data_IF_283661100295
#
_entry.id   IF_283661100295
#
_cell.length_a   1.000
_cell.length_b   1.000
_cell.length_c   1.000
_cell.angle_alpha   90.00
_cell.angle_beta   90.00
_cell.angle_gamma   90.00
#
_symmetry.space_group_name_H-M   'P 1'
#
loop_
_entity.id
_entity.type
_entity.pdbx_description
1 polymer ?
#
# COMPACT_ATOMS: atom_id res chain seq x y z
N UNK A 1 7.99 -89.19 64.63
CA UNK A 1 7.69 -88.75 63.49
C UNK A 1 8.25 -87.42 63.19
N UNK A 2 9.34 -86.82 62.90
CA UNK A 2 9.34 -85.39 63.26
C UNK A 2 8.87 -84.98 61.48
N UNK A 3 8.06 -83.74 61.88
CA UNK A 3 7.90 -83.35 60.48
C UNK A 3 8.35 -81.68 60.39
N UNK A 4 9.35 -81.44 59.56
CA UNK A 4 9.90 -80.17 59.49
C UNK A 4 9.41 -79.40 58.69
N UNK A 5 8.86 -78.31 58.84
CA UNK A 5 8.13 -77.08 58.06
C UNK A 5 9.89 -76.41 57.33
N UNK A 6 9.08 -75.91 55.85
CA UNK A 6 10.21 -75.19 55.07
C UNK A 6 9.51 -73.78 55.48
N UNK A 7 10.23 -72.60 55.87
CA UNK A 7 9.75 -71.50 56.05
C UNK A 7 10.42 -70.90 54.67
N UNK A 8 9.81 -70.54 53.47
CA UNK A 8 10.04 -69.87 52.32
C UNK A 8 9.98 -68.28 52.63
N UNK A 9 11.07 -67.30 52.34
CA UNK A 9 12.01 -65.86 52.39
C UNK A 9 11.39 -65.60 51.22
N UNK A 10 10.09 -64.94 51.03
CA UNK A 10 10.22 -63.79 50.19
C UNK A 10 10.54 -62.75 50.24
N UNK A 11 11.63 -62.45 49.40
CA UNK A 11 12.19 -61.37 49.26
C UNK A 11 11.48 -60.26 48.04
N UNK A 12 11.20 -59.64 48.67
CA UNK A 12 10.64 -58.10 48.09
C UNK A 12 11.70 -57.42 47.11
N UNK A 13 11.95 -56.94 46.39
CA UNK A 13 12.59 -56.85 45.68
C UNK A 13 12.24 -55.56 45.43
N UNK A 14 12.72 -54.42 46.35
CA UNK A 14 12.18 -52.92 46.62
C UNK A 14 13.17 -52.30 45.74
N UNK A 15 12.51 -52.07 43.86
CA UNK A 15 13.31 -50.92 42.96
C UNK A 15 13.65 -49.59 43.66
N UNK A 16 14.45 -49.60 44.65
CA UNK A 16 15.31 -48.30 44.67
C UNK A 16 15.75 -47.70 42.94
N UNK A 17 14.93 -46.84 43.04
CA UNK A 17 14.72 -45.61 41.86
C UNK A 17 15.90 -44.90 42.27
N UNK A 18 16.83 -44.61 42.06
CA UNK A 18 17.80 -43.20 42.56
C UNK A 18 17.35 -41.89 42.95
N UNK A 19 16.99 -41.42 44.08
CA UNK A 19 16.90 -39.91 44.13
C UNK A 19 16.48 -38.81 42.73
N UNK A 20 17.75 -39.40 42.36
CA UNK A 20 18.23 -38.10 41.28
C UNK A 20 17.59 -38.48 40.05
N UNK A 21 16.81 -39.89 39.76
CA UNK A 21 16.04 -40.38 38.59
C UNK A 21 14.05 -39.69 38.79
N UNK A 22 14.00 -39.93 40.22
CA UNK A 22 13.04 -39.29 40.79
C UNK A 22 12.50 -37.74 40.77
N UNK A 23 13.49 -36.81 40.71
CA UNK A 23 13.48 -35.81 40.25
C UNK A 23 13.63 -35.13 39.05
N UNK A 24 14.34 -36.03 38.19
CA UNK A 24 14.46 -35.84 37.12
C UNK A 24 13.16 -35.90 36.36
N UNK A 25 12.34 -37.03 36.44
CA UNK A 25 11.21 -37.35 36.29
C UNK A 25 9.82 -36.25 36.68
N UNK A 26 10.03 -35.43 37.46
CA UNK A 26 9.07 -35.08 38.26
C UNK A 26 9.52 -33.17 37.26
N UNK A 27 10.99 -33.03 37.29
CA UNK A 27 11.61 -31.45 36.30
C UNK A 27 11.32 -31.50 34.93
N UNK A 28 10.82 -33.31 34.29
CA UNK A 28 10.50 -33.65 32.78
C UNK A 28 9.02 -32.84 32.65
N UNK A 29 8.42 -33.35 33.33
CA UNK A 29 6.50 -33.33 33.87
C UNK A 29 6.40 -31.89 34.23
N UNK A 30 6.92 -31.38 34.73
CA UNK A 30 7.06 -29.71 34.83
C UNK A 30 7.56 -28.74 33.79
N UNK A 31 8.71 -29.56 33.29
CA UNK A 31 8.90 -28.14 32.09
C UNK A 31 7.47 -28.57 31.06
N UNK A 32 7.28 -29.83 30.29
CA UNK A 32 6.17 -30.24 29.52
C UNK A 32 5.01 -29.81 29.92
N UNK A 33 4.93 -29.58 31.00
CA UNK A 33 3.21 -29.29 31.56
C UNK A 33 3.42 -27.77 31.20
N UNK A 34 4.40 -26.69 32.05
CA UNK A 34 4.48 -25.36 31.48
C UNK A 34 4.17 -25.03 30.52
N UNK A 35 5.49 -26.18 29.36
CA UNK A 35 5.35 -25.68 27.86
C UNK A 35 4.18 -26.01 27.24
N UNK A 36 3.46 -26.91 27.65
CA UNK A 36 2.41 -27.03 27.12
C UNK A 36 1.02 -26.36 27.45
N UNK A 37 1.10 -25.88 28.86
CA UNK A 37 0.14 -24.57 29.23
C UNK A 37 0.32 -23.12 28.64
N UNK A 38 1.50 -22.81 28.59
CA UNK A 38 1.58 -21.17 27.91
C UNK A 38 1.51 -21.67 26.66
N UNK A 39 1.82 -22.59 25.55
CA UNK A 39 1.67 -22.28 24.42
C UNK A 39 0.21 -22.85 24.03
N UNK A 40 -1.26 -23.30 25.05
CA UNK A 40 -2.19 -22.81 24.98
C UNK A 40 -3.04 -21.66 25.31
N UNK A 41 -2.49 -20.88 26.56
CA UNK A 41 -2.47 -19.61 27.20
C UNK A 41 -1.81 -18.54 26.24
N UNK A 42 -0.98 -18.73 24.98
CA UNK A 42 -0.42 -17.77 23.79
C UNK A 42 0.70 -16.85 25.00
N UNK A 43 1.52 -17.86 25.72
CA UNK A 43 2.69 -16.94 26.49
C UNK A 43 3.68 -17.20 26.23
N UNK A 44 4.39 -17.53 25.28
CA UNK A 44 4.92 -17.30 23.67
C UNK A 44 6.45 -17.66 25.08
N UNK A 45 7.04 -16.68 25.42
CA UNK A 45 8.70 -16.42 25.77
C UNK A 45 8.58 -18.01 27.06
N UNK A 46 7.40 -18.08 27.88
CA UNK A 46 7.48 -19.20 29.26
C UNK A 46 7.38 -20.50 28.55
N UNK A 47 6.47 -20.24 27.37
CA UNK A 47 6.25 -22.18 26.65
C UNK A 47 7.54 -22.33 25.75
N UNK A 48 8.48 -21.57 25.21
CA UNK A 48 9.78 -21.58 24.51
C UNK A 48 10.56 -21.91 25.05
N UNK A 49 10.73 -21.55 26.40
CA UNK A 49 12.39 -21.65 27.19
C UNK A 49 11.54 -22.54 27.91
N UNK A 50 10.67 -22.99 28.45
CA UNK A 50 10.06 -24.26 29.04
C UNK A 50 10.55 -25.39 28.68
N UNK A 51 10.20 -25.64 26.94
CA UNK A 51 9.90 -26.53 25.19
C UNK A 51 11.92 -26.65 25.12
N UNK A 52 12.46 -25.97 25.50
CA UNK A 52 14.03 -25.57 24.62
C UNK A 52 14.36 -26.25 25.83
N UNK A 53 14.30 -26.18 27.19
CA UNK A 53 14.79 -26.85 28.40
C UNK A 53 14.62 -28.21 28.19
N UNK A 54 13.28 -28.45 28.07
CA UNK A 54 12.76 -29.69 28.12
C UNK A 54 13.60 -30.85 26.96
N UNK A 55 13.49 -30.58 25.49
CA UNK A 55 13.94 -31.07 24.69
C UNK A 55 15.64 -31.41 24.59
N UNK A 56 16.10 -30.44 25.41
CA UNK A 56 17.79 -30.40 25.70
C UNK A 56 17.99 -31.42 26.65
N UNK A 57 17.72 -31.37 27.86
CA UNK A 57 17.95 -32.14 29.01
C UNK A 57 17.03 -33.22 28.65
N UNK A 58 15.90 -33.72 28.16
CA UNK A 58 14.94 -34.93 28.15
C UNK A 58 15.02 -35.62 26.85
N UNK A 59 15.94 -36.36 26.25
CA UNK A 59 16.19 -36.51 24.79
C UNK A 59 15.65 -37.91 24.97
N UNK A 60 15.53 -38.12 25.68
CA UNK A 60 14.98 -39.69 25.67
C UNK A 60 13.13 -39.74 26.18
N UNK A 61 12.67 -38.79 26.78
CA UNK A 61 11.38 -38.89 27.20
C UNK A 61 10.55 -38.97 25.45
N UNK A 62 9.42 -40.05 26.53
CA UNK A 62 8.19 -40.40 25.84
C UNK A 62 7.52 -38.86 24.58
N UNK A 63 7.43 -38.08 25.05
CA UNK A 63 7.07 -36.91 24.91
C UNK A 63 7.67 -36.03 24.24
N UNK A 64 9.10 -36.46 23.75
CA UNK A 64 10.19 -35.32 23.11
C UNK A 64 9.33 -35.09 22.00
N UNK A 65 8.63 -36.13 21.46
CA UNK A 65 8.13 -35.52 19.61
C UNK A 65 7.06 -34.26 20.05
N UNK A 66 6.01 -34.34 21.24
CA UNK A 66 5.06 -33.47 20.95
C UNK A 66 5.62 -32.55 21.80
N UNK A 67 6.77 -32.18 22.59
CA UNK A 67 7.50 -31.21 22.67
C UNK A 67 8.02 -29.96 21.79
N UNK A 68 8.90 -31.08 20.88
CA UNK A 68 9.29 -30.52 19.57
C UNK A 68 8.08 -29.84 18.70
N UNK A 69 7.42 -30.46 18.53
CA UNK A 69 5.84 -29.86 18.23
C UNK A 69 5.62 -28.56 18.60
N UNK A 70 5.30 -28.77 19.68
CA UNK A 70 4.87 -27.33 20.62
C UNK A 70 6.08 -26.46 20.67
N UNK A 71 7.07 -26.68 20.74
CA UNK A 71 8.08 -25.73 20.52
C UNK A 71 8.00 -25.42 19.02
N UNK A 72 8.35 -26.21 17.93
CA UNK A 72 7.66 -25.13 16.55
C UNK A 72 6.98 -24.71 16.65
N UNK A 73 5.50 -24.97 17.16
CA UNK A 73 4.73 -23.58 17.59
C UNK A 73 5.02 -22.66 18.23
N UNK A 74 5.95 -22.08 19.33
CA UNK A 74 6.41 -20.90 19.93
C UNK A 74 6.97 -20.64 19.04
N UNK A 75 7.94 -20.87 18.17
CA UNK A 75 8.97 -20.57 17.09
C UNK A 75 8.04 -19.95 16.28
N UNK A 76 7.08 -20.15 15.58
CA UNK A 76 6.16 -19.36 14.33
C UNK A 76 5.43 -18.27 15.05
N UNK A 77 4.74 -18.56 16.07
CA UNK A 77 4.33 -17.13 16.88
C UNK A 77 5.24 -15.97 17.28
N UNK A 78 6.52 -16.36 17.06
CA UNK A 78 7.15 -15.06 17.50
C UNK A 78 8.28 -14.66 16.21
N UNK A 79 7.78 -15.67 14.95
CA UNK A 79 8.22 -15.41 13.86
C UNK A 79 9.39 -15.79 12.89
N UNK A 80 10.03 -16.96 14.08
CA UNK A 80 11.09 -17.73 13.72
C UNK A 80 10.96 -18.43 12.74
N UNK A 81 10.16 -18.43 11.21
CA UNK A 81 9.57 -19.67 10.94
C UNK A 81 10.13 -20.47 10.49
N UNK A 82 11.65 -20.41 9.75
CA UNK A 82 12.63 -21.29 9.78
C UNK A 82 12.87 -22.26 10.59
N UNK A 83 13.05 -22.25 11.97
CA UNK A 83 13.41 -22.75 13.55
C UNK A 83 12.11 -23.60 13.60
N UNK A 84 10.99 -22.62 13.43
CA UNK A 84 9.28 -24.12 13.72
C UNK A 84 9.30 -24.72 12.45
N UNK A 85 9.68 -24.31 11.47
CA UNK A 85 9.41 -25.85 10.40
C UNK A 85 10.38 -26.36 10.44
N UNK A 86 11.92 -26.33 10.84
CA UNK A 86 12.89 -27.86 11.00
C UNK A 86 12.26 -28.25 12.35
N UNK A 87 11.53 -27.50 13.36
CA UNK A 87 11.13 -28.17 14.48
C UNK A 87 9.79 -29.38 14.29
N UNK A 88 9.07 -29.11 13.20
CA UNK A 88 7.57 -29.71 12.89
C UNK A 88 8.36 -30.65 11.87
N UNK A 89 9.05 -30.65 10.87
CA UNK A 89 9.93 -31.98 10.25
C UNK A 89 10.76 -32.65 11.03
N UNK A 90 11.21 -32.11 12.34
CA UNK A 90 11.88 -33.06 13.55
C UNK A 90 10.83 -33.82 13.77
N UNK A 91 9.86 -33.22 14.26
CA UNK A 91 8.56 -33.47 14.71
C UNK A 91 8.25 -35.46 14.27
N UNK A 92 8.25 -34.96 13.21
CA UNK A 92 7.74 -36.08 12.27
C UNK A 92 8.55 -37.35 12.09
N UNK A 93 9.93 -37.29 12.44
CA UNK A 93 10.63 -38.57 12.32
C UNK A 93 10.68 -39.36 13.45
N UNK A 94 10.05 -38.61 14.66
CA UNK A 94 10.34 -39.43 16.16
C UNK A 94 9.60 -40.68 15.68
N UNK A 95 9.87 -42.31 16.61
CA UNK A 95 9.08 -43.26 16.70
C UNK A 95 9.65 -43.28 18.42
N UNK A 96 8.16 -43.17 19.43
CA UNK A 96 6.61 -42.84 18.57
C UNK A 96 6.55 -41.69 17.88
N UNK A 97 5.67 -41.11 16.59
CA UNK A 97 5.61 -39.93 16.43
C UNK A 97 4.52 -39.15 16.86
N UNK A 98 4.29 -37.99 16.91
CA UNK A 98 3.60 -36.94 18.08
C UNK A 98 2.36 -37.58 18.09
N UNK A 99 1.79 -37.71 19.43
CA UNK A 99 0.17 -37.63 19.79
C UNK A 99 -0.49 -37.03 18.95
N UNK A 100 -0.09 -36.15 18.28
CA UNK A 100 -1.09 -34.76 17.44
C UNK A 100 -0.38 -34.92 15.99
N UNK A 101 -0.52 -36.08 14.94
CA UNK A 101 -0.21 -36.28 14.03
C UNK A 101 -0.25 -34.97 12.93
N UNK A 102 -2.07 -34.84 12.82
CA UNK A 102 -2.34 -33.78 12.07
C UNK A 102 -1.87 -32.68 12.57
N UNK A 103 -1.99 -32.23 13.83
CA UNK A 103 -1.22 -30.90 14.23
C UNK A 103 -0.09 -30.16 13.61
N UNK A 104 1.08 -31.11 13.42
CA UNK A 104 2.32 -31.41 12.80
C UNK A 104 2.24 -30.84 11.79
N UNK A 105 1.12 -31.09 10.61
CA UNK A 105 1.28 -31.14 9.19
C UNK A 105 0.72 -30.29 9.18
N UNK A 106 -0.35 -29.36 9.82
CA UNK A 106 -0.89 -28.15 10.00
C UNK A 106 -0.33 -27.05 9.88
N UNK A 107 0.44 -26.90 10.62
CA UNK A 107 1.56 -26.33 11.19
C UNK A 107 2.60 -26.14 10.54
N UNK A 108 3.02 -27.06 9.84
CA UNK A 108 4.11 -27.09 8.77
C UNK A 108 3.71 -25.94 7.32
N UNK A 109 2.39 -26.68 7.51
CA UNK A 109 1.78 -25.72 6.41
C UNK A 109 1.91 -23.95 6.75
N UNK A 110 1.57 -23.80 7.52
CA UNK A 110 1.48 -22.61 8.61
C UNK A 110 3.10 -21.95 8.30
N UNK A 111 3.92 -22.80 8.84
CA UNK A 111 5.39 -22.10 8.60
C UNK A 111 5.80 -21.62 7.24
N UNK A 112 5.37 -22.86 6.24
CA UNK A 112 5.87 -22.92 4.80
C UNK A 112 4.76 -21.49 4.23
N UNK A 113 3.60 -21.11 4.54
CA UNK A 113 3.01 -19.85 4.14
C UNK A 113 3.80 -19.15 4.52
N UNK A 114 4.13 -18.63 5.79
CA UNK A 114 5.27 -17.05 6.45
C UNK A 114 6.13 -17.53 5.65
N UNK A 115 6.57 -18.47 5.52
CA UNK A 115 7.88 -18.61 4.60
C UNK A 115 7.88 -18.10 3.05
N UNK A 116 6.59 -18.11 2.57
CA UNK A 116 5.90 -18.36 0.83
C UNK A 116 6.74 -19.23 -0.03
N UNK A 117 6.62 -20.10 0.71
CA UNK A 117 7.03 -21.63 -0.01
C UNK A 117 5.52 -21.95 -0.10
N UNK A 118 4.51 -21.21 -1.13
CA UNK A 118 3.01 -21.64 -1.47
C UNK A 118 3.02 -22.92 -1.71
N UNK A 119 3.78 -23.30 -2.47
CA UNK A 119 3.27 -24.98 -3.03
C UNK A 119 3.64 -26.32 -2.30
N UNK A 120 4.32 -25.94 -1.73
CA UNK A 120 4.76 -26.63 -0.33
C UNK A 120 4.04 -26.51 0.56
N UNK A 121 3.20 -25.40 1.32
CA UNK A 121 2.25 -25.12 1.68
C UNK A 121 0.91 -25.60 1.62
N UNK A 122 0.71 -25.35 0.22
CA UNK A 122 -0.74 -25.85 -0.53
C UNK A 122 -0.48 -27.67 0.40
N UNK A 123 0.31 -28.58 -0.36
CA UNK A 123 0.35 -29.97 -0.11
C UNK A 123 0.42 -30.48 1.56
N UNK A 124 1.03 -29.53 2.30
CA UNK A 124 0.58 -29.65 3.49
C UNK A 124 -0.69 -29.60 4.30
N UNK A 125 -1.47 -28.71 3.46
CA UNK A 125 -2.83 -28.41 3.87
C UNK A 125 -3.84 -29.25 3.35
N UNK A 126 -3.28 -30.02 2.54
CA UNK A 126 -4.07 -31.05 1.28
C UNK A 126 -4.01 -32.52 2.24
N UNK A 127 -2.71 -32.49 2.82
CA UNK A 127 -2.93 -33.86 3.35
C UNK A 127 -3.36 -34.23 4.79
N UNK A 128 -3.56 -32.66 5.42
CA UNK A 128 -4.50 -32.48 6.80
C UNK A 128 -5.41 -32.74 6.23
N UNK A 129 -6.60 -32.25 5.15
CA UNK A 129 -7.93 -32.26 4.77
C UNK A 129 -8.13 -34.25 4.16
N UNK A 130 -7.01 -34.45 3.45
CA UNK A 130 -6.89 -35.91 2.84
C UNK A 130 -7.03 -37.07 4.23
N UNK A 131 -6.31 -36.81 5.26
CA UNK A 131 -6.28 -37.23 6.20
C UNK A 131 -7.80 -37.69 6.99
N UNK A 132 -8.15 -36.57 7.52
CA UNK A 132 -9.28 -36.20 8.24
C UNK A 132 -9.82 -35.13 7.95
N UNK A 133 -10.97 -35.38 6.91
CA UNK A 133 -11.55 -33.84 6.54
C UNK A 133 -13.08 -33.64 7.98
N UNK A 134 -12.97 -34.26 8.78
CA UNK A 134 -13.59 -33.86 9.85
C UNK A 134 -13.28 -33.93 11.29
N UNK A 135 -11.56 -33.52 10.95
CA UNK A 135 -10.41 -32.78 11.79
C UNK A 135 -11.14 -31.61 12.72
N UNK A 136 -11.32 -31.00 13.80
CA UNK A 136 -10.84 -29.87 14.18
C UNK A 136 -10.13 -28.95 13.37
N UNK A 137 -9.09 -29.36 12.59
CA UNK A 137 -8.00 -28.49 12.16
C UNK A 137 -8.62 -28.49 10.43
N UNK A 138 -9.48 -28.95 10.45
CA UNK A 138 -9.80 -29.25 8.54
C UNK A 138 -10.39 -27.84 8.21
N UNK A 139 -11.36 -26.72 8.79
CA UNK A 139 -11.53 -25.89 8.41
C UNK A 139 -10.56 -25.00 8.18
N UNK A 140 -9.75 -24.16 9.44
CA UNK A 140 -8.46 -23.92 9.59
C UNK A 140 -7.35 -24.56 7.93
N UNK A 141 -6.82 -25.54 8.15
CA UNK A 141 -6.12 -25.84 6.77
C UNK A 141 -6.84 -26.02 5.49
N UNK A 142 -8.45 -25.89 5.16
CA UNK A 142 -9.31 -25.30 4.19
C UNK A 142 -8.87 -23.74 3.96
N UNK A 143 -9.11 -23.19 4.99
CA UNK A 143 -8.47 -21.71 4.71
C UNK A 143 -7.34 -21.45 4.57
N UNK A 144 -6.29 -22.44 5.16
CA UNK A 144 -4.83 -21.68 4.83
C UNK A 144 -4.58 -22.08 3.63
N UNK A 145 -5.12 -23.14 2.38
CA UNK A 145 -5.43 -23.58 1.28
C UNK A 145 -5.54 -22.45 0.94
N UNK A 146 -7.00 -22.09 1.34
CA UNK A 146 -7.40 -20.87 0.18
C UNK A 146 -6.75 -19.77 -0.04
N UNK A 147 -6.01 -18.96 1.28
CA UNK A 147 -4.93 -18.14 1.04
C UNK A 147 -3.53 -18.72 0.24
N UNK A 148 -3.36 -19.92 0.60
CA UNK A 148 -2.40 -20.22 -0.71
C UNK A 148 -2.58 -19.98 -2.27
N UNK A 149 -3.63 -20.58 -2.75
CA UNK A 149 -4.18 -20.13 -4.05
C UNK A 149 -3.98 -18.24 -3.76
N UNK A 150 -4.29 -17.88 -3.36
CA UNK A 150 -4.88 -16.43 -3.28
C UNK A 150 -3.50 -15.28 -3.53
N UNK A 151 -2.28 -15.85 -2.70
CA UNK A 151 -1.38 -15.25 -2.30
C UNK A 151 -0.49 -15.52 -3.97
N UNK A 152 -0.79 -16.77 -4.20
CA UNK A 152 -0.28 -16.99 -5.61
C UNK A 152 -1.25 -17.05 -7.16
N UNK A 153 -2.26 -15.81 -6.77
CA UNK A 153 -2.93 -15.48 -7.87
C UNK A 153 -3.34 -16.46 -8.80
N UNK A 154 -3.70 -17.73 -8.08
CA UNK A 154 -4.64 -18.73 -8.74
C UNK A 154 -6.08 -18.67 -9.02
N UNK A 155 -6.54 -18.84 -9.97
CA UNK A 155 -8.05 -19.01 -10.36
C UNK A 155 -8.62 -19.78 -9.16
N UNK A 156 -8.58 -20.93 -8.67
CA UNK A 156 -8.63 -21.72 -7.83
C UNK A 156 -9.40 -21.58 -6.51
N UNK A 157 -8.31 -20.10 -6.00
CA UNK A 157 -9.06 -19.32 -4.49
C UNK A 157 -10.06 -19.24 -4.79
N UNK A 158 -11.49 -18.74 -5.53
CA UNK A 158 -12.38 -18.62 -5.11
C UNK A 158 -12.88 -20.11 -5.05
N UNK A 159 -12.96 -20.74 -5.63
CA UNK A 159 -13.26 -22.04 -5.78
C UNK A 159 -13.05 -22.56 -3.95
N UNK A 160 -12.08 -22.35 -3.51
CA UNK A 160 -11.44 -22.87 -1.98
C UNK A 160 -11.94 -22.29 -1.45
N UNK A 161 -12.24 -20.66 -1.01
CA UNK A 161 -12.83 -20.32 -0.68
C UNK A 161 -14.73 -20.34 0.11
N UNK A 162 -14.96 -20.89 -1.38
CA UNK A 162 -16.80 -21.40 -1.68
C UNK A 162 -16.77 -22.55 -0.94
N UNK A 163 -16.02 -23.44 -1.13
CA UNK A 163 -15.92 -24.69 -0.81
C UNK A 163 -15.49 -24.97 1.27
N UNK A 164 -15.02 -23.54 1.80
CA UNK A 164 -15.10 -23.13 3.18
C UNK A 164 -16.15 -22.44 3.56
N UNK A 165 -16.94 -22.14 2.88
CA UNK A 165 -17.98 -21.31 3.13
C UNK A 165 -19.48 -22.19 3.12
N UNK A 166 -19.37 -22.82 1.83
CA UNK A 166 -20.72 -24.44 2.09
C UNK A 166 -20.38 -25.14 2.97
N UNK A 167 -19.25 -25.72 2.81
CA UNK A 167 -18.75 -27.10 4.23
C UNK A 167 -19.00 -26.48 6.24
N UNK A 168 -18.51 -24.71 6.07
CA UNK A 168 -18.47 -24.91 7.61
C UNK A 168 -18.94 -23.30 7.35
N UNK A 169 -20.12 -23.06 7.47
CA UNK A 169 -21.21 -21.66 7.22
C UNK A 169 -20.65 -20.96 8.47
N UNK A 170 -21.16 -21.39 9.70
CA UNK A 170 -21.03 -21.25 10.97
C UNK A 170 -19.82 -21.08 11.56
N UNK A 171 -18.56 -21.44 11.36
CA UNK A 171 -17.14 -21.33 11.51
C UNK A 171 -16.78 -19.58 11.64
N UNK A 172 -16.19 -19.61 12.54
CA UNK A 172 -15.69 -18.35 12.95
C UNK A 172 -14.66 -16.99 12.17
N UNK A 173 -14.32 -17.81 11.01
CA UNK A 173 -13.64 -17.55 10.13
C UNK A 173 -14.67 -17.34 8.71
N UNK A 174 -15.52 -17.97 8.43
CA UNK A 174 -16.72 -17.74 7.71
C UNK A 174 -17.04 -16.45 7.05
N UNK A 175 -17.23 -15.66 7.63
CA UNK A 175 -17.61 -14.06 7.50
C UNK A 175 -15.94 -13.93 6.66
N UNK A 176 -14.53 -13.72 6.87
CA UNK A 176 -13.77 -13.46 6.46
C UNK A 176 -13.30 -14.62 5.11
N UNK A 177 -14.12 -15.46 5.04
CA UNK A 177 -13.76 -16.36 3.57
C UNK A 177 -15.01 -15.85 2.70
N UNK A 178 -15.81 -15.76 3.17
CA UNK A 178 -16.93 -14.95 2.37
C UNK A 178 -16.36 -13.53 1.60
N UNK A 179 -15.66 -12.74 2.05
CA UNK A 179 -14.78 -11.51 1.93
C UNK A 179 -13.89 -11.79 1.12
N UNK A 180 -13.06 -12.78 1.10
CA UNK A 180 -12.05 -12.84 0.48
C UNK A 180 -12.34 -14.06 -1.23
N UNK A 181 -13.60 -14.77 -0.75
CA UNK A 181 -13.99 -15.18 -1.97
C UNK A 181 -14.58 -13.95 -2.54
N UNK A 182 -15.33 -12.77 -2.56
CA UNK A 182 -16.03 -11.85 -3.29
C UNK A 182 -14.33 -11.23 -3.98
N UNK A 183 -13.44 -11.06 -3.13
CA UNK A 183 -12.16 -10.30 -3.48
C UNK A 183 -11.65 -10.96 -4.66
N UNK A 184 -11.85 -12.13 -4.68
CA UNK A 184 -10.83 -12.73 -5.15
C UNK A 184 -12.57 -12.98 -6.74
N UNK A 185 -13.12 -13.24 -6.76
CA UNK A 185 -13.95 -13.11 -7.44
C UNK A 185 -13.68 -11.61 -8.57
N UNK A 186 -13.61 -10.57 -7.68
CA UNK A 186 -13.67 -9.10 -7.96
C UNK A 186 -12.16 -9.15 -8.99
N UNK A 187 -11.10 -9.88 -8.28
CA UNK A 187 -9.89 -9.92 -9.54
C UNK A 187 -9.95 -10.49 -10.41
N UNK A 188 -11.02 -11.83 -10.49
CA UNK A 188 -11.47 -12.31 -11.95
C UNK A 188 -12.40 -11.54 -12.36
N UNK A 189 -13.05 -10.41 -11.95
CA UNK A 189 -13.97 -9.98 -12.87
C UNK A 189 -15.63 -10.36 -13.06
N UNK A 190 -15.31 -11.57 -11.71
CA UNK A 190 -17.02 -11.49 -12.00
C UNK A 190 -17.72 -10.81 -11.25
N UNK A 191 -18.14 -9.84 -11.29
CA UNK A 191 -19.00 -8.86 -10.37
C UNK A 191 -20.21 -9.11 -9.99
N UNK A 192 -21.12 -10.11 -10.90
CA UNK A 192 -22.33 -10.33 -10.86
C UNK A 192 -22.51 -11.15 -9.60
N UNK A 193 -21.27 -11.84 -9.31
CA UNK A 193 -21.38 -13.25 -8.15
C UNK A 193 -20.98 -12.30 -6.80
N UNK A 194 -19.75 -11.60 -7.37
CA UNK A 194 -18.98 -10.74 -5.92
C UNK A 194 -20.08 -10.06 -5.25
N UNK A 195 -20.88 -8.82 -5.80
CA UNK A 195 -21.81 -8.09 -5.48
C UNK A 195 -22.45 -8.63 -4.31
N UNK A 196 -23.73 -9.70 -4.70
CA UNK A 196 -24.34 -10.45 -3.70
C UNK A 196 -23.90 -10.57 -2.64
N UNK A 197 -22.60 -11.40 -2.69
CA UNK A 197 -21.95 -12.02 -1.28
C UNK A 197 -21.24 -10.38 -0.39
N UNK A 198 -20.71 -9.32 -1.34
CA UNK A 198 -20.32 -8.35 -0.11
C UNK A 198 -21.86 -7.54 0.14
N UNK A 199 -22.65 -7.76 -0.65
CA UNK A 199 -23.81 -7.19 0.13
C UNK A 199 -24.30 -7.63 1.25
N UNK A 200 -24.33 -9.23 1.37
CA UNK A 200 -24.62 -9.60 2.37
C UNK A 200 -23.43 -9.54 3.08
N UNK A 201 -22.46 -9.42 3.34
CA UNK A 201 -21.62 -9.26 4.38
C UNK A 201 -21.57 -8.33 4.88
N UNK A 202 -21.32 -7.17 4.38
CA UNK A 202 -21.92 -5.42 4.56
C UNK A 202 -22.96 -5.71 5.53
N UNK A 203 -24.29 -6.21 5.43
CA UNK A 203 -25.56 -6.21 6.15
C UNK A 203 -25.29 -6.77 7.39
N UNK A 204 -24.75 -8.05 7.33
CA UNK A 204 -24.66 -9.12 8.60
C UNK A 204 -23.12 -8.99 9.29
N UNK A 205 -22.60 -8.24 9.00
CA UNK A 205 -21.03 -8.12 9.54
C UNK A 205 -20.60 -6.70 9.69
N UNK A 206 -21.52 -5.88 10.11
CA UNK A 206 -21.18 -4.41 9.93
C UNK A 206 -19.96 -3.98 10.78
N UNK A 207 -19.68 -4.24 11.62
CA UNK A 207 -18.82 -4.26 12.91
C UNK A 207 -17.28 -5.28 12.90
N UNK A 208 -17.35 -6.56 11.33
CA UNK A 208 -16.47 -7.42 11.49
C UNK A 208 -14.91 -5.84 11.09
N UNK A 209 -13.40 -6.02 11.42
CA UNK A 209 -12.89 -5.77 10.74
C UNK A 209 -12.67 -5.43 9.36
N UNK A 210 -13.36 -6.34 8.18
CA UNK A 210 -13.16 -5.95 7.10
C UNK A 210 -14.30 -5.38 6.32
N UNK A 211 -15.27 -4.76 7.39
CA UNK A 211 -16.20 -3.94 6.75
C UNK A 211 -16.25 -2.86 6.04
N UNK A 212 -15.21 -1.95 6.51
CA UNK A 212 -14.73 -0.52 5.46
C UNK A 212 -13.87 -1.44 4.16
N UNK A 213 -13.42 -2.41 4.02
CA UNK A 213 -12.89 -3.32 2.69
C UNK A 213 -13.99 -3.21 2.22
N UNK A 214 -15.02 -4.03 3.07
CA UNK A 214 -15.94 -5.02 1.54
C UNK A 214 -16.95 -3.45 1.58
N UNK A 215 -17.34 -2.98 1.77
CA UNK A 215 -18.17 -1.29 1.29
C UNK A 215 -17.37 -0.72 0.27
N UNK A 216 -15.76 -0.84 0.61
CA UNK A 216 -15.22 -0.36 -1.03
C UNK A 216 -15.21 -1.63 -2.07
N UNK A 217 -15.41 -2.60 -1.90
CA UNK A 217 -14.66 -3.17 -2.64
C UNK A 217 -16.60 -3.50 -3.05
N UNK A 218 -17.49 -3.57 -2.44
CA UNK A 218 -18.58 -3.40 -3.17
C UNK A 218 -18.82 -2.15 -3.93
N UNK A 219 -18.49 -1.19 -3.67
CA UNK A 219 -19.06 -0.14 -5.19
C UNK A 219 -17.95 -0.23 -5.96
N UNK A 220 -16.69 -0.82 -6.00
CA UNK A 220 -15.84 -1.25 -7.22
C UNK A 220 -16.32 -1.99 -8.05
N UNK A 221 -17.10 -2.89 -7.06
CA UNK A 221 -17.50 -3.99 -8.25
C UNK A 221 -18.79 -3.73 -8.92
N UNK A 222 -19.75 -2.94 -8.20
CA UNK A 222 -20.96 -2.41 -9.26
C UNK A 222 -20.56 -1.56 -9.88
N UNK A 223 -19.47 -0.49 -9.66
CA UNK A 223 -19.14 0.52 -11.04
C UNK A 223 -18.45 0.05 -12.05
N UNK A 224 -17.66 -1.25 -11.97
CA UNK A 224 -17.11 -2.37 -12.69
C UNK A 224 -18.03 -3.38 -13.27
N UNK A 225 -19.16 -3.51 -12.85
CA UNK A 225 -20.21 -4.36 -13.13
C UNK A 225 -21.52 -4.28 -13.82
N UNK A 226 -21.14 -3.10 -14.21
CA UNK A 226 -22.44 -2.12 -15.02
C UNK A 226 -23.39 -1.44 -13.99
N UNK A 227 -23.58 -1.18 -13.10
CA UNK A 227 -23.99 -0.25 -11.91
C UNK A 227 -23.47 0.70 -11.03
N UNK A 228 -23.10 1.17 -12.23
CA UNK A 228 -22.18 2.59 -11.85
C UNK A 228 -22.73 3.68 -10.98
N UNK A 229 -24.02 4.27 -10.58
CA UNK A 229 -24.74 4.67 -10.25
C UNK A 229 -24.83 4.00 -8.64
N UNK A 230 -25.27 2.96 -8.72
CA UNK A 230 -25.10 2.29 -7.47
C UNK A 230 -23.74 1.69 -6.28
N UNK A 231 -23.11 2.11 -7.45
CA UNK A 231 -21.72 1.79 -6.94
C UNK A 231 -21.05 3.14 -6.38
N UNK A 232 -21.07 4.17 -7.01
CA UNK A 232 -20.97 5.38 -6.42
C UNK A 232 -21.56 6.03 -4.76
N UNK A 233 -22.77 5.59 -4.98
CA UNK A 233 -23.48 5.52 -3.63
C UNK A 233 -22.83 4.79 -2.41
N UNK A 234 -22.47 3.56 -3.27
CA UNK A 234 -21.65 2.84 -2.02
C UNK A 234 -20.31 3.20 -1.41
N UNK A 235 -19.38 3.59 -2.62
CA UNK A 235 -18.46 4.68 -2.27
C UNK A 235 -18.40 5.45 -1.79
N UNK A 236 -19.51 6.18 -1.68
CA UNK A 236 -19.47 7.41 -0.94
C UNK A 236 -19.96 7.27 0.75
N UNK A 237 -21.11 6.24 0.99
CA UNK A 237 -20.73 5.33 2.00
C UNK A 237 -20.16 4.68 2.96
N UNK A 238 -19.20 4.69 1.82
CA UNK A 238 -17.82 3.95 2.49
C UNK A 238 -16.65 5.30 3.27
N UNK A 239 -16.49 6.20 2.37
CA UNK A 239 -16.03 7.31 2.76
C UNK A 239 -16.41 8.25 3.98
N UNK A 240 -17.72 8.07 4.10
CA UNK A 240 -18.60 8.53 4.82
C UNK A 240 -18.38 7.56 6.39
N UNK A 241 -18.33 6.22 6.09
CA UNK A 241 -18.30 5.10 7.71
C UNK A 241 -16.99 5.15 7.86
N UNK A 242 -15.66 5.68 7.05
CA UNK A 242 -14.25 5.46 7.00
C UNK A 242 -13.75 6.14 6.37
N UNK A 243 -13.21 7.57 6.93
CA UNK A 243 -12.83 8.72 6.45
C UNK A 243 -11.45 8.81 6.38
N UNK A 244 -10.64 7.75 7.06
CA UNK A 244 -9.31 7.69 7.44
C UNK A 244 -8.76 6.40 6.85
N UNK A 245 -9.74 6.04 6.31
CA UNK A 245 -9.01 4.18 5.36
C UNK A 245 -8.10 4.81 4.38
N UNK A 246 -7.39 4.22 4.33
CA UNK A 246 -6.26 4.21 2.82
C UNK A 246 -6.74 4.41 1.44
N UNK A 247 -8.25 3.38 1.31
CA UNK A 247 -8.26 3.27 -0.09
C UNK A 247 -9.22 4.44 0.07
N UNK A 248 -9.45 5.59 0.99
CA UNK A 248 -10.31 6.49 0.50
C UNK A 248 -10.01 7.87 -0.40
N UNK A 249 -8.80 8.19 -0.95
CA UNK A 249 -8.47 8.92 -2.11
C UNK A 249 -8.80 8.09 -3.64
N UNK A 250 -8.69 6.61 -3.47
CA UNK A 250 -9.04 5.60 -4.36
C UNK A 250 -10.39 5.69 -4.93
N UNK A 251 -11.58 5.40 -3.80
CA UNK A 251 -12.90 5.75 -3.88
C UNK A 251 -12.92 6.84 -4.22
N UNK A 252 -12.97 8.50 -4.12
CA UNK A 252 -12.84 9.68 -4.49
C UNK A 252 -12.70 9.62 -6.02
N UNK A 253 -11.04 9.19 -6.48
CA UNK A 253 -11.37 8.81 -7.96
C UNK A 253 -11.51 8.67 -8.70
N UNK A 254 -12.47 7.20 -8.12
CA UNK A 254 -13.44 6.45 -9.34
C UNK A 254 -14.60 7.13 -8.68
N UNK A 255 -15.43 7.70 -8.31
CA UNK A 255 -16.27 8.57 -7.41
C UNK A 255 -16.42 9.80 -8.98
N UNK A 256 -15.56 10.27 -9.07
CA UNK A 256 -15.24 11.68 -9.93
C UNK A 256 -15.21 11.02 -11.24
N UNK A 257 -14.20 9.45 -11.76
CA UNK A 257 -14.25 9.75 -12.97
C UNK A 257 -15.62 8.62 -13.59
N UNK A 258 -16.18 7.61 -12.59
CA UNK A 258 -17.52 7.63 -12.66
C UNK A 258 -18.92 8.67 -13.17
N UNK A 259 -19.19 9.59 -12.33
CA UNK A 259 -19.58 10.99 -12.32
C UNK A 259 -19.73 11.50 -13.74
N UNK A 260 -18.05 11.50 -14.22
CA UNK A 260 -17.72 12.32 -15.43
C UNK A 260 -18.68 11.42 -17.09
N UNK A 261 -18.43 10.16 -17.05
CA UNK A 261 -18.56 9.34 -17.77
C UNK A 261 -20.47 8.88 -17.93
N UNK A 262 -20.78 8.98 -16.40
CA UNK A 262 -22.56 7.99 -16.75
C UNK A 262 -22.96 9.11 -15.16
N UNK A 263 -22.14 10.15 -15.13
CA UNK A 263 -23.05 11.16 -14.59
C UNK A 263 -24.09 11.82 -15.00
N UNK A 264 -25.40 12.26 -14.70
CA UNK A 264 -26.32 13.27 -15.42
C UNK A 264 -25.61 14.71 -14.63
N UNK A 265 -25.76 15.85 -15.67
CA UNK A 265 -25.40 17.21 -15.32
C UNK A 265 -25.96 17.78 -14.09
N UNK A 266 -27.12 17.46 -14.02
CA UNK A 266 -28.00 17.85 -12.68
C UNK A 266 -26.70 17.08 -11.43
N UNK A 267 -26.94 15.53 -10.99
CA UNK A 267 -25.85 15.66 -10.08
C UNK A 267 -24.42 16.09 -10.30
N UNK A 268 -23.98 16.08 -11.20
CA UNK A 268 -22.78 16.66 -10.82
C UNK A 268 -22.32 18.21 -10.52
N UNK A 269 -23.68 18.83 -10.66
CA UNK A 269 -23.72 20.25 -10.28
C UNK A 269 -24.06 19.87 -8.58
N UNK A 270 -25.16 19.04 -8.15
CA UNK A 270 -25.58 18.94 -6.92
C UNK A 270 -24.15 18.75 -6.09
N UNK A 271 -23.36 17.66 -6.65
CA UNK A 271 -22.16 16.75 -6.02
C UNK A 271 -21.20 18.48 -5.83
N UNK A 272 -20.87 19.27 -6.95
CA UNK A 272 -19.99 20.43 -6.68
C UNK A 272 -20.86 21.38 -5.15
N UNK A 273 -21.83 21.54 -5.42
CA UNK A 273 -22.66 22.06 -4.29
C UNK A 273 -22.73 22.17 -3.18
N UNK A 274 -22.68 20.52 -2.80
CA UNK A 274 -22.69 20.06 -1.60
C UNK A 274 -20.83 20.16 -0.86
N UNK A 275 -20.09 19.73 -2.42
CA UNK A 275 -18.56 19.79 -1.62
C UNK A 275 -18.01 21.20 -1.21
N UNK A 276 -18.51 21.85 -2.10
CA UNK A 276 -18.39 23.71 -1.59
C UNK A 276 -19.09 24.12 -0.21
N UNK A 277 -20.22 23.25 0.06
CA UNK A 277 -20.96 23.94 0.88
C UNK A 277 -20.42 23.16 2.52
N UNK A 278 -19.68 22.09 2.31
CA UNK A 278 -18.76 20.97 3.24
C UNK A 278 -18.76 21.39 4.31
N UNK A 279 -18.51 21.95 5.82
CA UNK A 279 -18.18 21.93 7.18
C UNK A 279 -18.12 20.94 8.05
N UNK A 280 -16.65 20.86 8.41
CA UNK A 280 -15.81 21.60 7.74
C UNK A 280 -15.57 20.89 6.63
N UNK A 281 -14.72 21.83 5.85
CA UNK A 281 -13.84 21.09 4.29
C UNK A 281 -12.72 20.28 4.72
N UNK A 282 -12.12 19.82 3.53
CA UNK A 282 -11.03 19.12 3.70
C UNK A 282 -10.65 19.38 2.04
N UNK A 283 -9.14 19.84 2.14
CA UNK A 283 -8.52 20.00 0.80
C UNK A 283 -8.70 18.88 -0.40
N UNK A 284 -9.38 17.65 -0.20
CA UNK A 284 -9.89 16.89 -1.00
C UNK A 284 -11.07 17.77 -1.99
N UNK A 285 -12.17 17.53 -0.68
CA UNK A 285 -13.19 17.50 -1.08
C UNK A 285 -13.25 18.96 -2.04
N UNK A 286 -12.60 19.93 -1.65
CA UNK A 286 -12.17 21.51 -2.78
C UNK A 286 -11.87 20.91 -3.50
N UNK A 287 -10.61 20.20 -4.23
CA UNK A 287 -10.13 19.29 -5.05
C UNK A 287 -11.14 18.92 -6.08
N UNK A 288 -11.60 18.19 -5.20
CA UNK A 288 -12.98 16.94 -6.13
C UNK A 288 -13.79 18.20 -6.69
N UNK A 289 -14.62 19.51 -6.14
CA UNK A 289 -14.36 20.11 -6.39
C UNK A 289 -14.78 20.95 -7.85
N UNK A 290 -13.24 21.09 -7.42
CA UNK A 290 -12.36 21.99 -8.81
C UNK A 290 -12.76 20.80 -10.11
N UNK A 291 -12.57 19.66 -9.91
CA UNK A 291 -12.42 18.36 -11.19
C UNK A 291 -13.80 18.41 -11.62
N UNK A 292 -14.72 18.27 -10.87
CA UNK A 292 -16.29 18.31 -11.40
C UNK A 292 -16.54 19.94 -12.41
N UNK A 293 -16.35 21.03 -11.50
CA UNK A 293 -16.66 22.20 -12.04
C UNK A 293 -15.95 21.91 -13.61
N UNK A 294 -14.62 21.72 -13.98
CA UNK A 294 -13.56 21.60 -14.93
C UNK A 294 -15.29 20.60 -16.30
N UNK A 295 -15.33 19.77 -15.32
CA UNK A 295 -16.00 18.66 -16.51
C UNK A 295 -17.37 19.36 -16.56
N UNK A 296 -18.24 20.04 -15.91
CA UNK A 296 -19.60 20.72 -16.40
C UNK A 296 -18.76 22.04 -17.08
N UNK A 297 -17.78 22.15 -17.55
CA UNK A 297 -17.27 23.23 -18.51
C UNK A 297 -17.68 24.75 -17.53
N UNK A 298 -17.39 25.27 -16.40
CA UNK A 298 -17.80 26.10 -15.63
C UNK A 298 -16.56 26.53 -14.64
N UNK A 299 -15.75 27.07 -15.67
CA UNK A 299 -14.26 27.66 -15.20
C UNK A 299 -14.62 28.57 -13.96
N UNK A 300 -14.81 29.06 -14.01
CA UNK A 300 -15.27 30.18 -13.03
C UNK A 300 -15.59 28.98 -11.50
N UNK A 301 -16.29 28.48 -11.67
CA UNK A 301 -17.04 27.54 -10.48
C UNK A 301 -15.27 26.78 -9.95
N UNK A 302 -14.74 26.18 -11.14
CA UNK A 302 -12.96 25.57 -11.12
C UNK A 302 -12.31 26.47 -10.32
N UNK A 303 -12.11 27.38 -10.58
CA UNK A 303 -11.05 28.58 -10.02
C UNK A 303 -11.57 29.32 -8.78
N UNK A 304 -13.31 29.39 -8.56
CA UNK A 304 -13.37 29.48 -6.87
C UNK A 304 -13.50 28.18 -5.94
N UNK A 305 -13.25 27.38 -6.64
CA UNK A 305 -12.57 26.20 -5.37
C UNK A 305 -11.38 25.55 -5.64
N UNK A 306 -10.51 26.09 -6.52
CA UNK A 306 -8.98 26.47 -6.27
C UNK A 306 -8.52 27.26 -5.12
N UNK A 307 -9.40 28.62 -5.46
CA UNK A 307 -9.13 29.74 -4.36
C UNK A 307 -9.32 29.45 -3.03
N UNK A 308 -10.66 28.35 -3.01
CA UNK A 308 -11.10 28.40 -1.49
C UNK A 308 -10.00 27.46 -0.97
N UNK A 309 -9.55 26.30 -2.08
CA UNK A 309 -8.77 25.32 -1.50
C UNK A 309 -7.30 25.97 -0.96
N UNK A 310 -7.12 26.89 -1.94
CA UNK A 310 -5.88 27.66 -1.43
C UNK A 310 -5.49 28.72 0.00
N UNK A 311 -6.79 29.17 0.36
CA UNK A 311 -6.86 29.82 1.29
C UNK A 311 -7.23 29.04 2.43
N UNK A 312 -8.34 27.83 2.69
CA UNK A 312 -8.21 27.23 3.63
C UNK A 312 -6.82 26.59 4.03
N UNK A 313 -6.28 25.97 2.97
CA UNK A 313 -5.35 24.49 3.31
C UNK A 313 -4.21 25.42 2.72
N UNK A 314 -3.14 26.38 2.66
CA UNK A 314 -1.94 27.16 1.68
C UNK A 314 -0.98 26.41 1.56
N UNK A 315 -0.65 25.29 2.92
CA UNK A 315 0.28 24.55 2.42
C UNK A 315 0.10 22.97 2.41
N UNK A 316 -1.23 22.31 1.83
CA UNK A 316 -1.29 21.66 1.31
C UNK A 316 -0.78 20.99 0.20
N UNK A 317 -0.25 20.02 -0.32
CA UNK A 317 0.14 19.68 -1.58
C UNK A 317 -0.90 19.94 -2.77
N UNK A 318 -2.02 19.95 -2.93
CA UNK A 318 -3.06 20.10 -3.69
C UNK A 318 -3.50 21.68 -3.57
N UNK A 319 -3.41 22.21 -2.67
CA UNK A 319 -3.03 23.87 -2.98
C UNK A 319 -2.21 24.65 -3.83
N UNK A 320 -0.53 23.62 -3.62
CA UNK A 320 0.06 24.31 -4.27
C UNK A 320 -0.05 23.66 -5.72
N UNK A 321 -0.48 22.31 -5.98
CA UNK A 321 -0.91 21.78 -7.27
C UNK A 321 -2.25 23.24 -7.82
N UNK A 322 -3.37 23.47 -7.23
CA UNK A 322 -4.78 24.10 -7.86
C UNK A 322 -3.64 25.51 -7.80
N UNK A 323 -2.87 26.33 -7.00
CA UNK A 323 -1.75 27.37 -7.58
C UNK A 323 -1.40 27.28 -9.06
N UNK A 324 -0.93 26.11 -9.30
CA UNK A 324 -0.11 26.02 -10.67
C UNK A 324 -1.44 25.94 -11.47
N UNK A 325 -2.24 25.14 -11.38
CA UNK A 325 -3.46 25.43 -12.43
C UNK A 325 -4.03 26.95 -12.58
N UNK A 326 -4.30 27.76 -11.66
CA UNK A 326 -4.60 28.92 -11.26
C UNK A 326 -3.81 29.83 -11.99
N UNK A 327 -2.50 29.98 -11.74
CA UNK A 327 -1.44 30.31 -12.59
C UNK A 327 -1.75 30.31 -14.16
N UNK A 328 -1.75 29.09 -14.72
CA UNK A 328 -2.29 28.75 -15.91
C UNK A 328 -3.49 29.31 -16.58
N UNK A 329 -4.27 29.39 -16.10
CA UNK A 329 -5.91 30.00 -16.23
C UNK A 329 -5.74 31.37 -16.21
N UNK A 330 -4.77 31.85 -15.31
CA UNK A 330 -4.04 33.56 -15.43
C UNK A 330 -3.44 33.80 -16.42
N UNK A 331 -2.45 32.91 -16.88
CA UNK A 331 -1.75 33.02 -18.21
C UNK A 331 -2.48 32.73 -19.60
N UNK A 332 -2.66 32.32 -19.35
CA UNK A 332 -4.08 31.89 -20.71
C UNK A 332 -5.07 33.47 -21.12
N UNK A 333 -5.37 33.90 -19.78
CA UNK A 333 -6.19 34.90 -20.06
C UNK A 333 -5.16 36.47 -20.14
N UNK A 334 -4.16 36.25 -20.17
CA UNK A 334 -2.60 36.83 -20.49
C UNK A 334 -2.86 38.18 -18.93
N UNK A 335 -3.64 37.54 -18.04
CA UNK A 335 -3.31 38.14 -16.78
C UNK A 335 -1.76 37.77 -16.00
N UNK A 336 -1.15 38.46 -16.42
CA UNK A 336 0.38 37.53 -16.27
C UNK A 336 1.04 38.02 -15.11
N UNK A 337 0.82 39.34 -13.96
CA UNK A 337 0.70 39.30 -12.73
C UNK A 337 0.24 38.68 -12.12
N UNK A 338 -1.05 38.15 -11.92
CA UNK A 338 -1.86 37.16 -11.48
C UNK A 338 -1.29 36.02 -11.33
N UNK A 339 -0.50 35.28 -12.95
CA UNK A 339 0.07 34.13 -13.47
C UNK A 339 1.37 33.89 -12.57
N UNK A 340 1.65 35.09 -12.47
CA UNK A 340 3.45 34.96 -11.66
C UNK A 340 3.32 34.83 -10.16
N UNK A 341 2.11 35.26 -9.39
CA UNK A 341 2.04 35.23 -8.68
C UNK A 341 1.33 34.08 -7.92
N UNK A 342 0.51 33.49 -8.44
CA UNK A 342 0.16 31.73 -8.55
C UNK A 342 1.30 30.78 -8.82
N UNK A 343 1.59 30.78 -9.81
CA UNK A 343 3.26 30.16 -10.02
C UNK A 343 4.11 30.21 -8.94
N UNK A 344 4.80 31.26 -8.40
CA UNK A 344 5.22 31.59 -7.09
C UNK A 344 5.05 30.78 -5.93
N UNK A 345 3.86 30.73 -6.16
CA UNK A 345 3.18 29.77 -4.89
C UNK A 345 2.92 28.41 -5.09
N UNK A 346 2.93 27.85 -6.28
CA UNK A 346 3.27 26.77 -6.67
C UNK A 346 4.49 26.28 -6.06
N UNK A 347 5.38 26.82 -6.68
CA UNK A 347 7.08 26.89 -6.29
C UNK A 347 7.59 26.16 -5.18
N UNK A 348 6.22 26.30 -4.05
CA UNK A 348 6.74 25.60 -2.47
C UNK A 348 6.30 23.81 -2.71
N UNK A 349 5.71 23.41 -3.44
CA UNK A 349 5.84 22.13 -3.97
C UNK A 349 6.72 20.97 -3.16
N UNK A 350 6.40 20.30 -2.64
CA UNK A 350 7.42 19.06 -2.76
C UNK A 350 7.49 18.17 -3.67
N UNK A 351 6.06 18.07 -4.84
CA UNK A 351 6.11 17.85 -5.74
C UNK A 351 6.94 18.05 -7.14
N UNK A 352 8.31 17.71 -7.80
CA UNK A 352 9.37 18.01 -8.38
C UNK A 352 8.24 18.75 -9.54
N UNK A 353 7.51 18.01 -10.08
CA UNK A 353 6.78 17.92 -11.38
C UNK A 353 5.96 19.52 -11.31
N UNK A 354 5.23 19.15 -10.54
CA UNK A 354 4.92 20.68 -10.12
C UNK A 354 5.43 22.12 -9.75
N UNK A 355 6.35 21.59 -8.79
CA UNK A 355 7.74 23.07 -8.79
C UNK A 355 8.12 23.08 -10.37
N UNK A 356 8.74 22.64 -10.97
CA UNK A 356 9.60 22.61 -12.34
C UNK A 356 8.31 23.59 -13.67
N UNK A 357 7.32 22.94 -13.47
CA UNK A 357 6.08 23.85 -14.58
C UNK A 357 5.91 25.42 -13.49
N UNK A 358 5.70 25.01 -12.42
CA UNK A 358 5.34 26.46 -11.28
C UNK A 358 6.81 27.77 -11.79
N UNK A 359 8.18 26.97 -11.77
CA UNK A 359 8.90 27.75 -11.88
C UNK A 359 9.37 28.46 -13.36
N UNK A 360 8.90 27.16 -14.32
CA UNK A 360 9.44 27.64 -15.50
C UNK A 360 7.77 28.65 -16.18
N UNK A 361 6.33 28.56 -15.63
CA UNK A 361 5.53 29.68 -15.97
C UNK A 361 5.47 30.82 -15.19
N UNK A 362 6.32 30.57 -13.96
CA UNK A 362 6.71 31.94 -13.36
C UNK A 362 7.58 32.60 -14.01
N UNK A 363 8.66 32.02 -14.49
CA UNK A 363 9.93 32.71 -15.87
C UNK A 363 9.04 33.45 -16.89
N UNK A 364 7.85 32.56 -17.27
CA UNK A 364 7.24 32.58 -18.57
C UNK A 364 6.44 33.95 -18.26
N UNK A 365 5.77 33.94 -17.02
CA UNK A 365 4.52 35.34 -16.74
C UNK A 365 5.76 36.13 -16.67
N UNK A 366 7.06 36.68 -16.22
CA UNK A 366 7.32 37.58 -15.31
C UNK A 366 8.54 38.10 -16.61
N UNK A 367 8.81 37.16 -17.76
CA UNK A 367 9.12 37.84 -19.04
C UNK A 367 8.38 38.58 -19.96
N UNK A 368 6.89 38.04 -19.73
CA UNK A 368 5.63 38.81 -19.86
C UNK A 368 5.54 40.06 -19.62
N UNK A 369 5.74 40.33 -18.50
CA UNK A 369 5.99 41.62 -17.14
C UNK A 369 7.09 42.54 -17.80
N UNK A 370 7.82 41.91 -18.61
CA UNK A 370 9.19 42.64 -18.97
C UNK A 370 10.35 43.03 -17.48
N UNK A 371 9.89 41.82 -16.86
CA UNK A 371 11.05 41.75 -15.28
C UNK A 371 11.70 40.82 -15.51
N UNK A 372 12.81 41.27 -16.40
CA UNK A 372 13.93 40.38 -17.06
C UNK A 372 14.80 39.55 -16.04
N UNK A 373 15.47 40.27 -14.77
CA UNK A 373 16.54 39.59 -13.76
C UNK A 373 15.46 38.80 -13.34
N UNK A 374 13.99 38.76 -12.76
CA UNK A 374 12.99 37.45 -11.72
C UNK A 374 13.10 36.19 -13.29
N UNK A 375 12.84 36.59 -14.13
CA UNK A 375 12.02 35.79 -15.08
C UNK A 375 13.21 34.75 -14.98
N UNK A 376 14.87 35.35 -15.92
CA UNK A 376 15.93 34.80 -15.51
C UNK A 376 15.90 33.62 -14.75
N UNK A 377 16.11 34.34 -13.15
CA UNK A 377 16.47 33.94 -11.84
C UNK A 377 15.18 32.34 -11.70
N UNK A 378 13.83 32.30 -12.10
CA UNK A 378 12.98 31.43 -12.00
C UNK A 378 13.23 30.24 -13.31
N UNK A 379 13.91 31.17 -14.21
CA UNK A 379 14.15 30.14 -15.45
C UNK A 379 15.32 29.17 -15.23
N UNK A 380 16.35 29.79 -14.61
CA UNK A 380 17.42 29.23 -14.31
C UNK A 380 17.33 27.93 -12.74
N UNK A 381 16.72 28.42 -12.06
CA UNK A 381 16.01 27.51 -11.43
C UNK A 381 15.59 26.42 -11.53
N UNK A 382 14.16 26.27 -12.64
CA UNK A 382 13.69 25.47 -13.38
C UNK A 382 14.48 24.31 -14.33
N UNK A 383 15.47 25.30 -14.76
CA UNK A 383 16.48 24.21 -15.64
C UNK A 383 17.58 23.38 -14.91
N UNK A 384 18.32 23.85 -13.65
CA UNK A 384 19.00 23.47 -12.74
C UNK A 384 18.33 21.95 -12.04
N UNK A 385 16.86 21.67 -12.20
CA UNK A 385 16.45 21.01 -11.40
C UNK A 385 16.58 19.47 -11.90
N UNK A 386 16.99 18.78 -11.52
CA UNK A 386 18.11 17.46 -12.26
C UNK A 386 16.45 16.70 -12.38
N UNK A 387 15.62 16.67 -11.49
CA UNK A 387 13.94 15.77 -11.53
C UNK A 387 13.17 16.30 -12.39
N UNK A 388 13.47 17.98 -13.35
CA UNK A 388 12.40 18.13 -14.18
C UNK A 388 12.63 17.22 -15.19
N UNK A 389 11.65 17.44 -15.88
CA UNK A 389 11.10 16.84 -17.70
C UNK A 389 12.02 17.51 -18.09
N UNK A 390 12.50 16.63 -19.24
CA UNK A 390 13.99 17.24 -20.08
C UNK A 390 12.78 18.35 -21.11
N UNK A 391 11.50 18.32 -21.40
CA UNK A 391 10.35 19.23 -21.91
C UNK A 391 11.07 20.64 -21.41
N UNK A 392 10.32 20.76 -20.09
CA UNK A 392 10.39 21.65 -19.56
C UNK A 392 11.73 22.41 -18.67
N UNK A 393 12.62 21.48 -19.00
CA UNK A 393 14.60 22.22 -18.64
C UNK A 393 14.83 22.44 -20.45
N UNK A 394 14.17 22.32 -21.51
CA UNK A 394 14.93 22.73 -22.63
C UNK A 394 14.64 24.38 -22.67
N UNK A 395 12.95 23.72 -22.28
CA UNK A 395 11.90 25.65 -22.06
C UNK A 395 12.42 26.05 -21.10
N UNK A 396 12.90 26.29 -20.17
CA UNK A 396 13.34 26.82 -19.07
C UNK A 396 14.85 27.53 -19.75
N UNK A 397 15.62 26.72 -20.56
CA UNK A 397 16.96 27.26 -21.22
C UNK A 397 16.65 28.17 -21.91
N UNK A 398 15.87 27.83 -22.65
CA UNK A 398 14.91 29.09 -24.19
C UNK A 398 14.40 30.17 -23.41
N UNK A 399 13.68 30.09 -22.31
CA UNK A 399 13.20 31.74 -21.61
C UNK A 399 14.37 32.46 -20.69
N UNK A 400 15.57 31.41 -20.05
CA UNK A 400 16.90 31.77 -19.84
C UNK A 400 17.07 32.67 -20.97
N UNK A 401 17.30 32.15 -22.01
CA UNK A 401 18.26 33.05 -23.09
C UNK A 401 17.61 34.19 -23.67
N UNK A 402 16.29 34.47 -24.21
CA UNK A 402 15.31 35.10 -23.71
C UNK A 402 15.64 36.54 -22.73
N UNK A 403 15.32 36.18 -21.27
CA UNK A 403 15.51 36.99 -20.33
C UNK A 403 16.91 37.73 -20.39
N UNK A 404 17.72 36.94 -20.41
CA UNK A 404 19.78 37.13 -20.96
C UNK A 404 19.54 38.45 -21.76
N UNK A 405 19.27 37.74 -23.05
CA UNK A 405 18.87 38.72 -24.21
C UNK A 405 18.69 40.01 -24.03
N UNK A 406 17.48 40.33 -23.51
CA UNK A 406 16.82 41.43 -23.09
C UNK A 406 17.61 42.38 -22.09
N UNK A 407 17.90 41.31 -21.30
CA UNK A 407 19.18 41.89 -20.27
C UNK A 407 20.81 42.77 -20.84
N UNK A 408 20.66 42.23 -22.55
CA UNK A 408 22.27 42.33 -22.97
C UNK A 408 23.44 41.52 -22.40
N UNK A 409 22.98 40.63 -21.84
CA UNK A 409 23.92 39.64 -21.30
C UNK A 409 23.87 38.70 -22.26
N UNK A 410 24.49 38.82 -23.33
CA UNK A 410 25.03 38.42 -25.18
C UNK A 410 25.37 37.06 -24.48
N UNK A 411 26.22 36.97 -23.83
CA UNK A 411 27.83 35.33 -23.60
C UNK A 411 26.78 34.80 -22.60
N UNK A 412 26.04 35.03 -22.02
CA UNK A 412 25.21 34.27 -21.14
C UNK A 412 23.51 33.53 -21.79
N UNK A 413 23.13 34.54 -22.62
CA UNK A 413 22.05 34.34 -23.49
C UNK A 413 22.43 33.36 -24.82
N UNK A 414 24.03 33.34 -25.36
CA UNK A 414 24.43 32.27 -25.96
C UNK A 414 24.79 30.61 -25.54
N UNK A 415 25.05 30.84 -24.22
CA UNK A 415 25.33 29.76 -24.12
C UNK A 415 24.15 28.98 -23.55
N UNK A 416 22.86 30.08 -22.76
CA UNK A 416 21.62 28.86 -23.15
C UNK A 416 21.58 28.82 -24.47
N UNK A 417 20.99 29.30 -25.51
CA UNK A 417 20.75 28.81 -26.74
C UNK A 417 21.51 27.87 -27.40
N UNK A 418 22.57 27.82 -27.18
CA UNK A 418 23.77 26.74 -27.58
C UNK A 418 23.71 25.59 -27.02
N UNK A 419 22.95 25.60 -25.65
CA UNK A 419 22.47 24.21 -24.81
C UNK A 419 21.26 23.36 -25.48
N UNK A 420 20.39 24.33 -25.81
CA UNK A 420 18.60 23.76 -26.76
C UNK A 420 18.99 23.64 -27.87
N UNK A 421 20.00 24.25 -28.53
CA UNK A 421 20.14 23.90 -29.98
C UNK A 421 21.13 22.68 -30.09
N UNK A 422 21.89 22.40 -28.87
CA UNK A 422 22.56 20.69 -28.98
C UNK A 422 21.81 19.30 -28.16
N UNK A 423 20.94 19.83 -27.11
CA UNK A 423 20.49 18.88 -26.49
C UNK A 423 18.56 18.85 -26.09
N UNK A 424 18.27 19.70 -26.75
CA UNK A 424 16.57 19.77 -26.63
C UNK A 424 16.48 18.69 -27.35
N UNK A 425 15.25 17.60 -26.85
CA UNK A 425 14.59 16.57 -27.69
C UNK A 425 13.26 17.44 -28.70
N UNK A 426 13.28 18.40 -27.72
CA UNK A 426 11.99 18.97 -29.15
C UNK A 426 13.05 19.96 -30.39
N UNK A 427 12.65 19.33 -31.75
CA UNK A 427 13.19 19.49 -32.77
C UNK A 427 12.85 21.20 -32.98
N UNK A 428 11.85 21.26 -33.30
CA UNK A 428 11.45 23.21 -33.27
C UNK A 428 11.96 23.77 -32.47
N UNK A 429 12.07 23.57 -30.93
CA UNK A 429 12.54 24.61 -30.43
C UNK A 429 13.96 24.75 -30.79
N UNK A 430 14.95 23.36 -31.13
CA UNK A 430 16.58 23.37 -31.63
C UNK A 430 16.37 24.14 -32.78
N UNK A 431 15.72 24.38 -33.66
CA UNK A 431 15.88 24.84 -34.75
C UNK A 431 15.97 26.60 -34.28
N UNK A 432 14.46 26.50 -33.77
CA UNK A 432 14.64 27.92 -33.10
C UNK A 432 15.59 28.72 -32.36
N UNK A 433 16.10 27.86 -31.54
CA UNK A 433 17.69 28.19 -30.87
C UNK A 433 18.81 28.43 -31.69
N UNK A 434 18.67 27.26 -32.74
CA UNK A 434 19.95 27.83 -33.77
C UNK A 434 19.67 29.22 -34.25
N UNK A 435 18.96 29.78 -34.51
CA UNK A 435 18.36 31.15 -35.29
C UNK A 435 18.83 31.78 -34.09
N UNK A 436 18.43 31.59 -33.21
CA UNK A 436 18.68 32.55 -31.97
C UNK A 436 20.21 32.79 -32.13
N UNK A 437 20.97 31.51 -31.85
CA UNK A 437 22.84 31.61 -31.29
C UNK A 437 22.69 32.06 -32.76
N UNK A 438 22.96 32.65 -33.78
CA UNK A 438 23.10 33.39 -35.90
C UNK A 438 22.88 34.54 -35.05
N UNK A 439 21.65 34.64 -34.19
CA UNK A 439 20.78 36.50 -34.34
C UNK A 439 22.47 37.25 -32.70
N UNK A 440 22.26 36.06 -31.76
CA UNK A 440 23.13 36.94 -31.14
C UNK A 440 24.41 36.77 -31.47
N UNK A 441 25.28 36.18 -32.10
CA UNK A 441 26.55 36.36 -32.34
C UNK A 441 27.03 37.10 -33.55
N UNK A 442 25.82 37.29 -34.06
CA UNK A 442 25.84 38.83 -34.93
C UNK A 442 26.02 40.41 -34.33
N UNK A 443 24.95 40.21 -32.89
CA UNK A 443 25.13 41.36 -32.36
C UNK A 443 26.02 41.65 -31.23
N UNK A 444 26.72 40.02 -30.66
CA UNK A 444 28.29 40.29 -30.63
C UNK A 444 29.55 41.05 -31.02
N UNK A 445 29.20 40.42 -32.72
CA UNK A 445 29.79 41.03 -33.85
C UNK A 445 29.84 41.97 -33.90
N UNK A 446 29.21 42.84 -34.04
CA UNK A 446 28.55 44.44 -34.71
C UNK A 446 28.33 45.38 -33.72
N UNK A 447 29.00 45.52 -32.90
CA UNK A 447 29.88 46.41 -31.41
C UNK A 447 28.79 47.17 -30.81
N UNK A 448 27.93 46.05 -29.87
CA UNK A 448 26.96 46.66 -29.16
C UNK A 448 28.17 47.30 -27.74
N UNK A 449 27.77 48.13 -26.98
CA UNK A 449 28.98 48.52 -26.02
C UNK A 449 28.56 47.91 -25.03
N UNK A 450 30.33 47.39 -24.61
CA UNK A 450 30.49 46.27 -23.68
C UNK A 450 30.18 46.98 -22.21
N UNK A 451 29.09 46.73 -21.68
CA UNK A 451 28.69 47.28 -20.13
C UNK A 451 29.76 46.61 -19.20
N UNK A 452 30.79 47.33 -19.15
CA UNK A 452 31.60 47.21 -17.77
C UNK A 452 30.81 46.65 -16.48
N UNK A 453 31.49 46.00 -15.91
CA UNK A 453 31.17 45.75 -14.61
C UNK A 453 30.97 46.68 -14.06
N UNK A 454 29.90 47.09 -13.29
CA UNK A 454 29.76 48.15 -12.05
C UNK A 454 30.71 47.07 -10.94
N UNK A 455 32.45 47.37 -10.96
CA UNK A 455 33.21 47.36 -9.44
C UNK A 455 32.54 47.81 -7.97
N UNK A 456 32.31 46.76 -7.47
CA UNK A 456 31.19 47.01 -5.76
C UNK A 456 31.83 48.65 -5.13
N UNK A 457 31.74 48.95 -4.55
CA UNK A 457 32.12 49.68 -3.19
C UNK A 457 31.00 49.44 -2.15
#
# INVERSE_FOLDING_TARGET
MKRRGFTALAFLFFAFLPLSAARAVEEADRLFLVGERATADGIVPVARRALERFVQEFPKDSRLADAVLLLGRARLAVGDNEAALEAFKRAQTFQPPPGRPLEVKFWEGEALFRLRRFADARAAYESVLKADATSPLAPEAQYGLAWTELEQKHAEAAKAFREFIDTWPTHALAPSATFYLARALVEQRRFNEAVPLLQGFVAKNSSHKLAPDARYLLGMAKVNGGDPRAGVADLRAFIEAAPQHPDVPAARAVINETLARHGDRQEMQDTYAALMAQSPTTAEALNDAAGIAGRLARPKDQEAAWKKLRAEFPDHPLAHRAALDLANAAFKRKDYKDAATQAQAATKSEEDGVRSEALLLSGESELKLKRFPIAAKAFEAAAEMKSADAAVRYRALAGLGLAREEQREWRAALAAYESVAAKSPDPTLRDWAKERVVAVKQRMSSGGPAVKPKSGS
#
